data_IF_478439239530
#
_entry.id   IF_478439239530
#
_cell.length_a   1.000
_cell.length_b   1.000
_cell.length_c   1.000
_cell.angle_alpha   90.00
_cell.angle_beta   90.00
_cell.angle_gamma   90.00
#
_symmetry.space_group_name_H-M   'P 1'
#
loop_
_entity.id
_entity.type
_entity.pdbx_description
1 polymer ?
#
# COMPACT_ATOMS: atom_id res chain seq x y z
N UNK A 1 0.89 19.17 -23.50
CA UNK A 1 0.93 19.55 -22.76
C UNK A 1 1.82 18.85 -21.46
N UNK A 2 2.13 19.90 -20.78
CA UNK A 2 3.32 19.36 -19.40
C UNK A 2 2.79 19.26 -18.31
N UNK A 3 2.57 18.13 -17.42
CA UNK A 3 1.80 18.02 -16.47
C UNK A 3 2.55 17.17 -15.48
N UNK A 4 2.75 17.87 -13.95
CA UNK A 4 3.82 16.98 -13.09
C UNK A 4 3.17 15.90 -12.61
N UNK A 5 3.49 14.66 -12.36
CA UNK A 5 2.90 13.55 -12.01
C UNK A 5 2.15 13.36 -10.56
N UNK A 6 2.76 14.55 -10.19
CA UNK A 6 1.72 14.46 -8.68
C UNK A 6 2.41 15.96 -8.18
N UNK A 7 1.16 16.67 -7.04
CA UNK A 7 1.25 17.86 -6.93
C UNK A 7 0.20 17.06 -5.28
N UNK A 8 0.72 18.48 -4.44
CA UNK A 8 -0.09 18.44 -3.41
C UNK A 8 -1.16 19.48 -3.73
N UNK A 9 -2.33 18.68 -2.62
CA UNK A 9 -3.67 19.61 -2.20
C UNK A 9 -3.47 20.95 -2.17
N UNK A 10 -4.01 21.90 -2.92
CA UNK A 10 -3.81 23.51 -2.36
C UNK A 10 -2.73 24.06 -2.66
N UNK A 11 -2.00 23.45 -3.63
CA UNK A 11 -0.86 23.95 -4.23
C UNK A 11 -1.20 24.49 -5.86
N UNK A 12 -0.56 25.76 -5.86
CA UNK A 12 -0.55 26.31 -7.68
C UNK A 12 0.62 25.76 -7.97
N UNK A 13 0.44 24.78 -9.55
CA UNK A 13 1.15 24.55 -10.34
C UNK A 13 0.60 25.76 -11.55
N UNK A 14 2.02 25.61 -12.83
CA UNK A 14 2.23 25.47 -14.11
C UNK A 14 1.79 24.42 -15.10
N UNK A 15 0.30 24.48 -15.79
CA UNK A 15 0.53 23.89 -16.87
C UNK A 15 0.78 24.19 -18.07
N UNK A 16 1.93 23.98 -18.56
CA UNK A 16 2.69 24.38 -19.54
C UNK A 16 1.50 23.83 -21.00
N UNK A 17 0.83 24.37 -22.22
CA UNK A 17 0.55 23.76 -22.89
C UNK A 17 0.47 24.58 -24.75
N UNK A 18 1.40 23.31 -25.16
CA UNK A 18 1.96 24.00 -26.33
C UNK A 18 0.64 23.33 -27.62
N UNK A 19 0.30 24.51 -28.18
CA UNK A 19 -0.43 24.31 -29.58
C UNK A 19 0.20 24.56 -30.76
N UNK A 20 0.34 23.64 -31.33
CA UNK A 20 0.96 23.89 -33.01
C UNK A 20 0.35 24.49 -34.48
N UNK A 21 0.34 25.12 -34.75
CA UNK A 21 -0.14 25.44 -36.27
C UNK A 21 0.38 25.14 -37.70
N UNK A 22 0.06 24.32 -37.93
CA UNK A 22 0.51 23.34 -39.52
C UNK A 22 0.68 23.78 -40.79
N UNK A 23 -0.83 24.97 -40.51
CA UNK A 23 -0.99 25.58 -41.75
C UNK A 23 -0.53 26.60 -41.99
N UNK A 24 -0.16 26.84 -43.39
CA UNK A 24 0.21 28.35 -43.94
C UNK A 24 -0.09 29.59 -43.73
N UNK A 25 -1.30 29.20 -42.54
CA UNK A 25 -2.20 30.76 -42.21
C UNK A 25 -2.05 30.82 -40.83
N UNK A 26 -2.13 31.64 -40.04
CA UNK A 26 -1.84 32.33 -38.53
C UNK A 26 -3.58 32.03 -38.33
N UNK A 27 -3.19 31.41 -36.82
CA UNK A 27 -4.74 30.93 -36.08
C UNK A 27 -4.92 31.48 -34.81
N UNK A 28 -6.03 32.13 -34.62
CA UNK A 28 -6.44 32.42 -33.70
C UNK A 28 -7.11 31.58 -32.54
N UNK A 29 -6.25 30.84 -31.32
CA UNK A 29 -6.99 29.87 -30.86
C UNK A 29 -6.81 30.24 -29.52
N UNK A 30 -8.33 30.10 -28.86
CA UNK A 30 -8.24 29.58 -27.47
C UNK A 30 -8.14 28.69 -27.14
N UNK A 31 -7.64 28.62 -26.04
CA UNK A 31 -6.92 27.60 -24.92
C UNK A 31 -7.82 27.47 -23.06
N UNK A 32 -8.47 26.24 -23.15
CA UNK A 32 -9.05 26.57 -22.09
C UNK A 32 -9.01 25.47 -21.21
N UNK A 33 -9.14 24.96 -19.70
CA UNK A 33 -9.16 24.05 -18.65
C UNK A 33 -10.58 23.68 -19.10
N UNK A 34 -11.07 22.24 -19.23
CA UNK A 34 -12.66 21.69 -18.68
C UNK A 34 -12.85 22.65 -17.27
N UNK A 35 -14.15 22.97 -17.24
CA UNK A 35 -13.83 23.32 -15.69
C UNK A 35 -14.86 22.26 -14.74
N UNK A 36 -14.16 22.32 -13.73
CA UNK A 36 -14.54 21.45 -12.72
C UNK A 36 -14.49 22.05 -11.16
N UNK A 37 -15.51 21.14 -10.60
CA UNK A 37 -15.20 22.45 -9.04
C UNK A 37 -14.21 21.26 -8.44
N UNK A 38 -13.63 20.32 -8.47
CA UNK A 38 -12.21 19.62 -8.35
C UNK A 38 -11.13 20.57 -8.43
N UNK A 39 -11.60 21.65 -9.10
CA UNK A 39 -10.11 22.44 -9.61
C UNK A 39 -10.63 23.99 -9.52
N UNK A 40 -9.40 24.37 -8.90
CA UNK A 40 -9.65 26.32 -9.47
C UNK A 40 -8.68 26.56 -10.64
N UNK A 41 -9.36 27.23 -11.71
CA UNK A 41 -8.09 27.22 -12.90
C UNK A 41 -8.53 28.59 -13.57
N UNK A 42 -7.50 29.56 -13.89
CA UNK A 42 -7.30 30.60 -14.99
C UNK A 42 -8.32 31.04 -15.85
N UNK A 43 -8.82 31.77 -16.34
CA UNK A 43 -9.33 32.12 -17.22
C UNK A 43 -8.77 31.27 -18.25
N UNK A 44 -10.12 31.12 -19.48
CA UNK A 44 -9.75 30.88 -20.76
C UNK A 44 -8.17 31.97 -21.49
N UNK A 45 -7.41 31.50 -22.10
CA UNK A 45 -6.17 32.63 -22.72
C UNK A 45 -6.56 32.47 -24.30
N UNK A 46 -6.97 33.26 -24.87
CA UNK A 46 -6.25 33.19 -26.49
C UNK A 46 -4.94 33.63 -27.03
N UNK A 47 -4.88 33.14 -27.77
CA UNK A 47 -3.07 33.49 -28.21
C UNK A 47 -3.44 33.25 -30.04
N UNK A 48 -2.48 33.82 -30.75
CA UNK A 48 -1.98 33.66 -31.90
C UNK A 48 -0.93 33.08 -32.50
N UNK A 49 -1.22 31.61 -32.65
CA UNK A 49 -0.26 30.96 -33.28
C UNK A 49 0.07 31.09 -35.10
N UNK A 50 1.56 31.49 -35.19
CA UNK A 50 2.16 31.39 -36.49
C UNK A 50 2.08 30.67 -37.14
N UNK A 51 2.08 30.92 -38.56
CA UNK A 51 1.62 29.35 -39.61
C UNK A 51 3.34 28.73 -39.36
N UNK A 52 2.95 27.29 -39.20
CA UNK A 52 4.19 26.31 -39.12
C UNK A 52 4.66 26.59 -37.84
N UNK A 53 4.36 27.20 -37.11
CA UNK A 53 4.87 27.45 -35.44
C UNK A 53 4.01 27.25 -34.54
N UNK A 54 5.11 27.02 -33.35
CA UNK A 54 4.58 26.47 -31.94
C UNK A 54 4.36 27.63 -30.57
N UNK A 55 3.27 27.49 -30.48
CA UNK A 55 2.91 28.71 -29.26
C UNK A 55 2.79 27.77 -28.14
N UNK A 56 3.62 28.19 -26.47
CA UNK A 56 2.98 27.59 -25.39
C UNK A 56 2.52 28.75 -24.75
N UNK A 57 1.84 28.77 -23.90
CA UNK A 57 1.01 29.04 -23.06
C UNK A 57 1.07 28.29 -21.38
N UNK A 58 0.59 29.08 -20.45
CA UNK A 58 0.45 28.15 -19.21
C UNK A 58 -0.67 28.89 -18.67
N UNK A 59 -1.19 27.55 -17.78
CA UNK A 59 -2.72 27.97 -17.02
C UNK A 59 -2.42 27.46 -15.56
N UNK A 60 -2.69 28.43 -14.75
CA UNK A 60 -2.69 27.84 -13.16
C UNK A 60 -3.52 27.43 -13.12
N UNK A 61 -3.48 25.95 -12.45
CA UNK A 61 -4.24 24.94 -11.51
C UNK A 61 -3.76 24.69 -10.40
N UNK A 62 -4.67 25.05 -9.09
CA UNK A 62 -5.24 24.24 -8.14
C UNK A 62 -5.66 23.75 -7.69
N UNK A 63 -5.47 22.21 -7.43
CA UNK A 63 -6.62 20.96 -7.43
C UNK A 63 -7.24 21.57 -5.44
N UNK A 64 -8.40 21.03 -5.81
CA UNK A 64 -9.13 21.35 -4.41
C UNK A 64 -9.37 19.70 -3.89
N UNK A 65 -9.15 18.50 -4.00
CA UNK A 65 -9.69 17.07 -3.32
C UNK A 65 -8.36 16.57 -3.83
N UNK A 66 -8.43 15.47 -3.20
CA UNK A 66 -7.03 14.49 -3.06
C UNK A 66 -7.19 13.12 -3.76
N UNK A 67 -6.55 12.51 -4.50
CA UNK A 67 -6.78 11.40 -5.49
C UNK A 67 -6.26 11.82 -6.84
N UNK A 68 -6.85 10.70 -7.29
CA UNK A 68 -6.54 10.91 -9.43
C UNK A 68 -7.52 11.61 -9.86
N UNK A 69 -7.07 13.21 -10.51
CA UNK A 69 -7.90 13.69 -11.13
C UNK A 69 -8.06 14.39 -12.44
N UNK A 70 -8.79 14.03 -13.56
CA UNK A 70 -8.60 13.79 -14.91
C UNK A 70 -8.78 15.67 -15.49
N UNK A 71 -7.74 16.12 -16.05
CA UNK A 71 -7.73 17.09 -16.40
C UNK A 71 -7.43 17.04 -17.95
N UNK A 72 -8.69 18.05 -18.41
CA UNK A 72 -8.73 17.92 -19.68
C UNK A 72 -8.34 19.66 -20.17
N UNK A 73 -7.56 19.61 -21.12
CA UNK A 73 -7.62 20.71 -22.02
C UNK A 73 -8.01 20.85 -23.46
N UNK A 74 -8.23 21.91 -23.51
CA UNK A 74 -8.92 21.71 -25.20
C UNK A 74 -8.62 23.24 -25.29
N UNK A 75 -8.69 22.92 -26.97
CA UNK A 75 -7.31 24.04 -27.75
C UNK A 75 -9.02 24.41 -29.04
N UNK A 76 -9.72 25.19 -29.34
CA UNK A 76 -10.73 25.97 -29.88
C UNK A 76 -9.63 27.15 -31.17
N UNK A 77 -9.80 26.69 -32.71
CA UNK A 77 -9.56 27.24 -33.31
C UNK A 77 -10.95 28.19 -34.44
N UNK A 78 -10.38 29.35 -34.11
CA UNK A 78 -11.93 30.18 -34.70
C UNK A 78 -12.15 31.46 -33.93
N UNK A 79 -13.29 32.34 -34.52
CA UNK A 79 -13.58 33.45 -33.66
C UNK A 79 -14.80 32.75 -32.74
N UNK A 80 -14.90 34.13 -32.12
CA UNK A 80 -16.14 33.81 -30.82
C UNK A 80 -17.97 33.16 -31.73
N UNK A 81 -17.42 33.19 -33.23
CA UNK A 81 -18.96 32.94 -33.60
C UNK A 81 -18.78 31.63 -34.37
N UNK A 82 -17.56 31.27 -34.50
CA UNK A 82 -17.04 29.91 -35.60
C UNK A 82 -16.37 29.22 -34.99
N UNK A 83 -16.41 27.91 -35.52
CA UNK A 83 -15.29 26.92 -34.97
C UNK A 83 -14.63 26.02 -36.26
N UNK A 84 -13.39 26.92 -36.27
CA UNK A 84 -12.83 26.32 -37.76
C UNK A 84 -12.25 24.64 -37.25
N UNK A 85 -11.70 24.82 -35.99
CA UNK A 85 -10.58 23.45 -35.62
C UNK A 85 -11.06 22.96 -34.00
N UNK A 86 -10.89 22.05 -33.31
CA UNK A 86 -10.71 21.34 -32.21
C UNK A 86 -10.22 20.54 -31.80
N UNK A 87 -9.33 20.36 -31.01
CA UNK A 87 -8.52 19.42 -30.29
C UNK A 87 -8.87 19.52 -28.79
N UNK A 88 -8.92 18.43 -28.32
CA UNK A 88 -8.31 18.42 -26.83
C UNK A 88 -7.84 16.43 -26.06
N UNK A 89 -7.17 17.33 -25.57
CA UNK A 89 -6.16 16.35 -24.34
C UNK A 89 -6.70 16.35 -22.93
N UNK A 90 -6.70 15.06 -22.79
CA UNK A 90 -6.82 14.71 -21.08
C UNK A 90 -5.53 13.71 -20.41
N UNK A 91 -5.09 14.65 -19.94
CA UNK A 91 -4.22 13.75 -18.60
C UNK A 91 -5.40 13.76 -16.98
N UNK A 92 -4.53 12.31 -16.16
CA UNK A 92 -4.82 12.25 -15.12
C UNK A 92 -3.40 12.99 -13.75
N UNK A 93 -3.82 13.54 -13.47
CA UNK A 93 -3.12 14.33 -12.36
C UNK A 93 -3.04 13.60 -10.71
N UNK A 94 -2.16 12.98 -10.52
CA UNK A 94 -2.29 12.37 -8.89
C UNK A 94 -1.98 13.48 -7.99
N UNK A 95 -3.50 14.15 -7.00
CA UNK A 95 -3.28 14.77 -6.05
C UNK A 95 -3.16 14.04 -4.93
N UNK A 96 -1.96 14.70 -3.77
CA UNK A 96 -1.35 13.97 -2.62
C UNK A 96 -2.08 14.72 -1.67
N UNK A 97 -2.87 14.56 -0.60
CA UNK A 97 -3.02 14.92 1.00
C UNK A 97 -1.78 15.90 0.98
N UNK A 98 -1.94 17.03 1.70
CA UNK A 98 -1.21 17.82 2.63
C UNK A 98 -0.82 16.63 3.88
N UNK A 99 0.58 17.22 4.32
CA UNK A 99 0.91 16.73 5.68
C UNK A 99 1.79 15.19 5.31
N UNK A 100 2.23 14.79 6.86
CA UNK A 100 2.93 13.75 6.96
C UNK A 100 2.69 12.16 7.29
N UNK A 101 2.78 11.45 6.06
CA UNK A 101 2.59 10.02 6.60
C UNK A 101 2.75 9.46 7.33
N UNK A 102 1.67 8.74 8.88
CA UNK A 102 2.16 8.41 9.94
C UNK A 102 1.62 6.79 10.50
N UNK A 103 2.24 5.88 10.71
CA UNK A 103 2.29 4.24 10.68
C UNK A 103 2.09 4.44 12.01
N UNK A 104 1.08 3.76 12.87
CA UNK A 104 1.40 3.17 14.21
C UNK A 104 1.06 1.71 14.58
N UNK A 105 1.84 0.80 15.20
CA UNK A 105 1.89 -0.45 15.25
C UNK A 105 1.17 -0.63 16.49
N UNK A 106 0.55 -1.47 16.55
CA UNK A 106 0.11 -2.02 18.43
C UNK A 106 0.07 -3.60 17.92
N UNK A 107 0.28 -4.25 19.08
CA UNK A 107 -0.06 -5.19 19.23
C UNK A 107 -0.37 -5.75 20.46
N UNK A 108 -1.26 -6.78 20.46
CA UNK A 108 -2.03 -7.28 21.88
C UNK A 108 -1.67 -8.60 21.44
N UNK A 109 -1.19 -8.87 22.94
CA UNK A 109 -1.20 -10.46 23.16
C UNK A 109 -2.51 -10.99 24.12
N UNK A 110 -2.71 -11.98 23.01
CA UNK A 110 -4.28 -12.59 23.66
C UNK A 110 -3.64 -13.91 24.68
N UNK A 111 -4.39 -13.96 25.92
CA UNK A 111 -4.20 -14.72 26.69
C UNK A 111 -5.69 -15.44 27.19
N UNK A 112 -5.88 -16.36 26.40
CA UNK A 112 -7.14 -17.15 26.79
C UNK A 112 -6.71 -18.13 27.99
N UNK A 113 -7.51 -18.20 28.75
CA UNK A 113 -7.41 -19.39 29.71
C UNK A 113 -8.25 -20.84 29.20
N UNK A 114 -7.63 -21.80 29.82
CA UNK A 114 -7.75 -23.09 29.36
C UNK A 114 -9.34 -23.67 29.45
N UNK A 115 -9.95 -22.79 30.37
CA UNK A 115 -11.31 -23.05 30.69
C UNK A 115 -12.31 -22.14 29.93
N UNK A 116 -11.98 -21.39 29.06
CA UNK A 116 -12.92 -20.06 28.75
C UNK A 116 -13.09 -20.85 27.43
N UNK A 117 -14.33 -20.74 27.00
CA UNK A 117 -14.83 -20.91 25.34
C UNK A 117 -14.90 -19.87 24.69
N UNK A 118 -14.98 -19.01 24.99
CA UNK A 118 -14.85 -17.11 24.34
C UNK A 118 -14.02 -16.77 24.18
N UNK A 119 -13.19 -15.81 24.32
CA UNK A 119 -12.54 -14.60 24.55
C UNK A 119 -12.51 -13.15 23.11
N UNK A 120 -13.20 -12.59 23.75
CA UNK A 120 -13.48 -11.09 23.00
C UNK A 120 -13.24 -10.20 23.41
N UNK A 121 -11.89 -9.28 22.35
CA UNK A 121 -11.25 -8.07 22.94
C UNK A 121 -11.28 -7.28 21.65
N UNK A 122 -12.11 -6.12 22.18
CA UNK A 122 -12.34 -5.19 21.14
C UNK A 122 -10.78 -4.61 21.39
N UNK A 123 -10.58 -4.45 20.04
CA UNK A 123 -9.35 -3.17 19.68
C UNK A 123 -10.04 -1.63 19.43
N UNK A 124 -9.63 -0.78 19.83
CA UNK A 124 -10.20 0.57 19.31
C UNK A 124 -9.30 1.34 18.81
N UNK A 125 -9.07 1.69 17.79
CA UNK A 125 -8.33 2.14 16.93
C UNK A 125 -8.53 3.83 17.12
N UNK A 126 -7.55 4.27 17.55
CA UNK A 126 -7.49 5.77 17.92
C UNK A 126 -6.82 6.56 16.92
N UNK A 127 -8.17 7.12 15.76
CA UNK A 127 -7.98 8.05 14.76
C UNK A 127 -6.96 9.11 15.51
N UNK A 128 -5.63 9.33 14.34
CA UNK A 128 -5.07 11.10 15.60
C UNK A 128 -5.37 11.77 15.20
N UNK A 129 -5.49 12.42 16.32
CA UNK A 129 -5.68 14.28 16.25
C UNK A 129 -5.04 14.90 14.65
N UNK A 130 -5.66 15.33 13.95
CA UNK A 130 -5.68 15.97 12.87
C UNK A 130 -5.01 15.24 11.59
N UNK A 131 -6.14 14.27 11.45
CA UNK A 131 -5.95 13.33 9.88
C UNK A 131 -6.51 14.45 8.97
N UNK A 132 -5.93 14.30 7.66
CA UNK A 132 -6.38 15.19 6.33
C UNK A 132 -7.39 14.21 6.23
N UNK A 133 -8.71 15.08 5.53
CA UNK A 133 -10.29 13.84 4.91
C UNK A 133 -9.66 13.60 3.92
N UNK A 134 -10.15 12.28 3.74
CA UNK A 134 -10.35 11.34 3.02
C UNK A 134 -8.81 10.72 2.75
N UNK A 135 -7.88 10.99 3.93
CA UNK A 135 -6.31 10.59 4.10
C UNK A 135 -6.76 8.40 4.64
N UNK A 136 -7.71 8.65 5.21
CA UNK A 136 -7.92 6.92 5.95
C UNK A 136 -7.79 5.95 5.23
N UNK A 137 -6.57 5.27 5.60
CA UNK A 137 -6.43 3.96 4.76
C UNK A 137 -7.03 2.80 5.60
N UNK A 138 -7.77 1.90 5.02
CA UNK A 138 -7.92 1.08 5.56
C UNK A 138 -7.14 0.35 7.12
N UNK A 139 -7.83 0.28 7.92
CA UNK A 139 -6.91 -0.64 8.86
C UNK A 139 -7.08 -2.10 8.19
N UNK A 140 -5.62 -2.42 8.43
CA UNK A 140 -5.84 -4.10 7.72
C UNK A 140 -5.30 -4.97 9.25
N UNK A 141 -6.19 -5.27 9.84
CA UNK A 141 -6.04 -6.35 10.98
C UNK A 141 -5.71 -7.62 10.67
N UNK A 142 -4.08 -7.89 10.57
CA UNK A 142 -3.43 -8.72 10.09
C UNK A 142 -3.75 -9.90 11.19
N UNK A 143 -3.90 -11.07 11.35
CA UNK A 143 -4.09 -12.19 11.81
C UNK A 143 -3.12 -12.97 11.27
N UNK A 144 -1.78 -12.71 10.90
CA UNK A 144 -0.57 -13.29 10.27
C UNK A 144 0.30 -14.45 11.57
N UNK A 145 0.10 -14.30 12.92
CA UNK A 145 1.05 -15.26 13.43
C UNK A 145 1.27 -16.52 13.28
N UNK A 146 0.09 -17.16 12.98
CA UNK A 146 -0.10 -18.51 12.51
C UNK A 146 0.73 -18.78 10.96
N UNK A 147 0.28 -18.04 10.03
CA UNK A 147 0.96 -17.99 8.54
C UNK A 147 2.61 -17.79 8.34
N UNK A 148 2.97 -17.10 9.59
CA UNK A 148 4.27 -15.91 9.26
C UNK A 148 5.17 -17.80 9.69
N UNK A 149 4.58 -17.75 11.04
CA UNK A 149 5.02 -18.96 11.81
C UNK A 149 6.11 -20.39 11.05
N UNK A 150 4.54 -20.69 10.11
CA UNK A 150 4.29 -21.47 8.92
C UNK A 150 5.66 -21.41 8.08
N UNK A 151 6.13 -20.11 7.82
CA UNK A 151 7.40 -19.49 6.75
C UNK A 151 8.55 -20.56 7.26
N UNK A 152 8.88 -20.55 8.58
CA UNK A 152 9.62 -21.35 9.58
C UNK A 152 9.74 -22.89 9.54
N UNK A 153 8.56 -23.59 9.02
CA UNK A 153 8.77 -24.66 9.09
C UNK A 153 9.27 -25.58 7.63
N UNK A 154 10.26 -26.79 7.51
CA UNK A 154 10.78 -27.81 7.11
C UNK A 154 9.17 -28.92 6.67
N UNK A 155 9.81 -29.44 5.42
CA UNK A 155 9.22 -30.56 4.78
C UNK A 155 9.01 -31.77 6.09
N UNK A 156 9.77 -31.66 6.74
CA UNK A 156 9.86 -32.48 7.70
C UNK A 156 9.10 -33.06 9.16
N UNK A 157 8.04 -31.93 8.72
CA UNK A 157 7.37 -30.92 10.25
C UNK A 157 7.94 -30.23 11.24
N UNK A 158 9.37 -30.14 11.37
CA UNK A 158 10.11 -29.15 12.14
C UNK A 158 10.11 -28.10 12.04
N UNK A 159 10.84 -27.22 12.96
CA UNK A 159 10.94 -25.76 12.47
C UNK A 159 12.49 -24.72 12.64
N UNK A 160 12.99 -24.10 12.28
CA UNK A 160 14.14 -23.74 12.41
C UNK A 160 13.91 -21.68 11.85
N UNK A 161 14.88 -21.39 12.60
CA UNK A 161 15.26 -19.47 12.24
C UNK A 161 14.29 -19.87 10.84
N UNK A 162 15.28 -20.49 10.29
CA UNK A 162 14.94 -19.66 8.65
C UNK A 162 14.50 -20.70 7.57
N UNK A 163 14.04 -21.60 8.16
CA UNK A 163 13.07 -22.59 7.57
C UNK A 163 13.98 -23.70 6.84
N UNK A 164 13.07 -24.23 5.99
CA UNK A 164 14.27 -25.34 4.78
C UNK A 164 15.98 -24.40 4.46
N UNK A 165 16.18 -23.45 4.76
CA UNK A 165 17.24 -22.57 4.66
C UNK A 165 18.29 -23.53 5.27
N UNK A 166 18.01 -23.84 6.70
CA UNK A 166 18.45 -24.28 7.52
C UNK A 166 18.74 -25.88 7.33
N UNK A 167 19.71 -26.25 7.50
CA UNK A 167 20.41 -27.73 7.49
C UNK A 167 19.29 -28.77 7.94
N UNK A 168 18.66 -28.60 8.98
CA UNK A 168 17.88 -28.94 10.24
C UNK A 168 16.79 -28.37 11.14
N UNK A 169 15.71 -28.91 11.29
CA UNK A 169 14.94 -28.21 12.10
C UNK A 169 15.61 -27.93 13.79
N UNK A 170 15.55 -27.50 14.68
CA UNK A 170 15.90 -27.37 15.89
C UNK A 170 14.86 -27.84 17.03
N UNK A 171 15.11 -28.65 17.48
CA UNK A 171 14.26 -29.58 18.67
C UNK A 171 13.95 -28.21 19.55
N UNK A 172 14.46 -27.53 20.18
CA UNK A 172 13.92 -26.35 21.06
C UNK A 172 13.19 -25.79 20.54
N UNK A 173 13.31 -25.26 18.88
CA UNK A 173 12.23 -24.55 18.91
C UNK A 173 10.66 -25.04 18.61
N UNK A 174 11.11 -26.68 17.58
CA UNK A 174 9.99 -27.20 17.32
C UNK A 174 9.02 -27.58 18.65
N UNK A 175 9.77 -27.82 19.39
CA UNK A 175 8.80 -27.82 20.95
C UNK A 175 8.16 -26.99 21.27
N UNK A 176 8.78 -25.93 20.99
CA UNK A 176 8.17 -24.39 21.60
C UNK A 176 6.92 -23.94 20.84
N UNK A 177 7.29 -24.15 19.54
CA UNK A 177 5.99 -24.06 18.41
C UNK A 177 4.59 -24.78 18.74
N UNK A 178 5.22 -25.97 18.74
CA UNK A 178 4.00 -27.14 18.97
C UNK A 178 3.61 -26.79 20.56
N UNK A 179 4.22 -26.23 21.19
CA UNK A 179 3.24 -25.79 22.84
C UNK A 179 2.74 -24.50 22.34
N UNK A 180 2.90 -23.33 21.33
CA UNK A 180 2.23 -22.26 21.09
C UNK A 180 1.19 -22.58 20.78
N UNK A 181 1.12 -23.68 19.49
CA UNK A 181 0.17 -24.14 18.68
C UNK A 181 -1.00 -24.47 19.44
N UNK A 182 -0.77 -25.77 20.42
CA UNK A 182 -2.15 -26.90 20.73
C UNK A 182 -2.27 -25.80 21.62
N UNK A 183 -2.13 -24.37 22.63
CA UNK A 183 -2.35 -23.49 23.37
C UNK A 183 -3.27 -22.81 22.74
N UNK A 184 -3.35 -22.50 21.30
CA UNK A 184 -3.69 -21.40 20.25
C UNK A 184 -5.02 -22.36 19.51
N UNK A 185 -5.23 -23.69 19.81
CA UNK A 185 -6.23 -24.68 19.18
C UNK A 185 -7.33 -23.99 19.53
N UNK A 186 -7.39 -23.47 20.85
CA UNK A 186 -8.90 -23.13 21.40
C UNK A 186 -9.23 -21.75 21.13
N UNK A 187 -8.54 -21.05 20.39
CA UNK A 187 -8.32 -19.65 19.71
C UNK A 187 -8.67 -19.35 18.07
N UNK A 188 -7.68 -19.90 17.97
CA UNK A 188 -7.55 -19.95 15.98
C UNK A 188 -7.71 -21.26 15.39
N UNK A 189 -8.18 -21.30 14.38
CA UNK A 189 -7.99 -22.57 13.23
C UNK A 189 -6.89 -23.11 12.47
N UNK A 190 -6.31 -24.09 13.53
CA UNK A 190 -4.66 -24.19 13.12
C UNK A 190 -5.13 -25.61 12.51
N UNK A 191 -4.41 -26.26 11.44
CA UNK A 191 -4.75 -27.69 10.90
C UNK A 191 -3.70 -28.26 11.98
N UNK A 192 -4.52 -29.33 12.16
CA UNK A 192 -3.58 -30.56 13.39
C UNK A 192 -2.70 -31.34 12.31
N UNK A 193 -2.47 -31.60 10.90
CA UNK A 193 -1.82 -32.13 10.52
C UNK A 193 -0.36 -31.51 10.55
N UNK A 194 -0.17 -30.06 10.86
CA UNK A 194 0.87 -29.45 11.32
C UNK A 194 1.36 -29.64 12.52
N UNK A 195 0.40 -30.03 13.70
CA UNK A 195 0.95 -30.34 15.22
C UNK A 195 1.43 -31.91 15.19
N UNK A 196 0.65 -32.71 14.57
CA UNK A 196 1.13 -34.08 14.38
C UNK A 196 2.57 -34.57 13.60
N UNK A 197 2.66 -33.84 12.20
CA UNK A 197 3.98 -33.69 11.58
C UNK A 197 5.00 -33.08 13.05
N UNK A 198 4.83 -31.99 13.59
CA UNK A 198 5.82 -31.84 14.40
C UNK A 198 6.44 -32.28 15.52
N UNK A 199 4.67 -33.20 16.18
CA UNK A 199 4.88 -34.09 17.49
C UNK A 199 6.25 -35.28 16.88
N UNK A 200 5.66 -35.78 15.96
CA UNK A 200 6.46 -36.84 15.20
C UNK A 200 7.85 -36.92 15.23
N UNK A 201 8.07 -35.81 14.19
CA UNK A 201 9.03 -35.73 14.28
C UNK A 201 10.14 -35.43 15.32
N UNK A 202 9.18 -34.64 16.31
CA UNK A 202 10.41 -34.41 18.03
C UNK A 202 10.38 -36.18 18.60
N UNK A 203 9.09 -36.67 18.57
CA UNK A 203 9.75 -38.54 18.87
C UNK A 203 10.56 -38.88 18.26
N UNK A 204 10.85 -38.54 17.07
CA UNK A 204 12.11 -39.24 16.24
C UNK A 204 13.52 -38.92 16.72
N UNK A 205 13.47 -37.64 17.38
CA UNK A 205 14.63 -37.23 18.01
C UNK A 205 14.98 -37.71 19.37
N UNK A 206 13.74 -38.70 20.25
CA UNK A 206 14.19 -38.75 21.52
C UNK A 206 14.77 -40.34 21.76
N UNK A 207 15.99 -39.84 22.56
CA UNK A 207 16.89 -41.25 22.79
C UNK A 207 16.29 -42.43 23.71
N UNK A 208 16.83 -43.64 23.79
CA UNK A 208 16.02 -44.58 25.03
C UNK A 208 15.99 -44.12 26.10
N UNK A 209 16.90 -43.33 26.31
CA UNK A 209 16.97 -42.73 28.04
C UNK A 209 15.83 -41.28 28.39
N UNK A 210 15.20 -40.96 27.26
CA UNK A 210 14.43 -39.66 27.39
C UNK A 210 14.48 -38.70 26.52
N UNK A 211 16.36 -38.27 26.89
CA UNK A 211 16.62 -37.05 26.34
C UNK A 211 16.35 -36.94 24.92
N UNK A 212 16.62 -35.85 24.02
CA UNK A 212 16.61 -35.08 22.77
C UNK A 212 17.23 -34.64 21.96
N UNK A 213 17.87 -35.04 20.81
CA UNK A 213 18.96 -34.50 20.25
C UNK A 213 18.40 -33.42 19.71
N UNK A 214 19.61 -32.17 19.55
CA UNK A 214 19.37 -30.95 18.96
C UNK A 214 20.35 -30.94 17.80
N UNK A 215 19.75 -31.05 16.32
CA UNK A 215 20.59 -31.21 15.08
C UNK A 215 20.17 -30.01 14.39
N UNK A 216 19.45 -29.03 15.10
CA UNK A 216 19.50 -27.53 14.36
C UNK A 216 20.36 -26.43 15.21
N UNK A 217 20.46 -25.18 14.57
CA UNK A 217 21.16 -24.66 15.27
C UNK A 217 20.16 -23.55 16.20
N UNK A 218 20.44 -23.27 17.05
CA UNK A 218 19.95 -22.20 18.50
C UNK A 218 20.46 -20.95 17.94
N UNK A 219 19.53 -20.33 17.49
CA UNK A 219 20.30 -19.15 17.14
C UNK A 219 19.71 -17.66 18.73
N UNK A 220 18.57 -17.78 19.82
CA UNK A 220 18.48 -17.04 20.54
C UNK A 220 18.38 -18.36 22.02
N UNK A 221 19.51 -18.36 22.65
CA UNK A 221 20.00 -19.46 23.53
C UNK A 221 19.18 -18.52 24.93
N UNK A 222 19.48 -17.33 25.09
CA UNK A 222 18.05 -17.10 26.45
C UNK A 222 17.17 -17.31 26.07
N UNK A 223 16.01 -17.40 25.02
CA UNK A 223 14.66 -17.86 25.61
C UNK A 223 14.82 -19.51 25.78
N UNK A 224 15.57 -20.27 25.65
CA UNK A 224 15.87 -21.57 26.97
C UNK A 224 15.79 -21.48 28.26
N UNK A 225 14.59 -20.38 28.75
CA UNK A 225 14.33 -20.73 30.44
C UNK A 225 14.92 -22.21 30.71
N UNK A 226 16.03 -22.14 31.80
CA UNK A 226 16.69 -23.61 32.30
C UNK A 226 15.54 -23.33 33.77
#
# INVERSE_FOLDING_TARGET
>A
MDLPDTIVQGEECLLQITVFNYLPERQEVVISVQHSDDIHQTIPTATVVQPNEGHSTFVRLTPNITGDVNITVRAKAGDFFTTVAYDSLQKTLRVRPNGVHMTENQQHLIHVHPTSSNYNKSVSLAKPNNIVPGTERLIHLKITGYQNELRNKHSDGSFSAFGNSDRSGSTWLTAFVMKCFGLARSMIMIDDNIIKEGINWLLDKQKTDGSFDEPGRVIHTNMQQR
#
